data_IF_885137357202
#
_entry.id   IF_885137357202
#
_cell.length_a   1.000
_cell.length_b   1.000
_cell.length_c   1.000
_cell.angle_alpha   90.00
_cell.angle_beta   90.00
_cell.angle_gamma   90.00
#
_symmetry.space_group_name_H-M   'P 1'
#
loop_
_entity.id
_entity.type
_entity.pdbx_description
1 polymer ?
#
# COMPACT_ATOMS: atom_id res chain seq x y z
N UNK A 1 18.96 -7.51 22.98
CA UNK A 1 18.76 -8.80 22.37
C UNK A 1 17.04 -9.20 22.08
N UNK A 2 16.33 -9.04 23.37
CA UNK A 2 15.60 -9.76 23.31
C UNK A 2 14.03 -9.26 22.08
N UNK A 3 14.15 -8.14 22.44
CA UNK A 3 13.13 -7.41 21.55
C UNK A 3 13.15 -8.25 19.63
N UNK A 4 14.91 -7.76 19.23
CA UNK A 4 15.00 -8.63 17.99
C UNK A 4 14.55 -9.97 18.16
N UNK A 5 14.45 -10.82 19.07
CA UNK A 5 14.28 -12.37 19.11
C UNK A 5 12.49 -12.21 18.95
N UNK A 6 11.74 -11.68 19.98
CA UNK A 6 10.55 -11.40 19.84
C UNK A 6 9.89 -10.82 18.40
N UNK A 7 10.61 -9.53 17.99
CA UNK A 7 10.00 -9.80 16.42
C UNK A 7 10.09 -10.36 15.60
N UNK A 8 11.13 -11.04 15.34
CA UNK A 8 11.44 -12.12 14.48
C UNK A 8 10.54 -13.64 14.84
N UNK A 9 10.42 -13.98 16.05
CA UNK A 9 9.46 -14.79 16.52
C UNK A 9 7.81 -15.00 16.09
N UNK A 10 7.33 -13.44 16.15
CA UNK A 10 6.54 -12.97 15.89
C UNK A 10 5.53 -12.19 14.31
N UNK A 11 6.71 -12.35 14.00
CA UNK A 11 6.91 -12.50 12.51
C UNK A 11 5.81 -13.32 11.70
N UNK A 12 6.36 -14.86 11.79
CA UNK A 12 5.26 -16.01 11.42
C UNK A 12 3.95 -15.66 11.64
N UNK A 13 3.75 -15.16 12.85
CA UNK A 13 1.96 -14.96 13.16
C UNK A 13 1.80 -13.42 12.57
N UNK A 14 2.15 -12.77 12.49
CA UNK A 14 1.54 -11.69 11.56
C UNK A 14 2.19 -11.90 10.27
N UNK A 15 2.52 -12.74 9.77
CA UNK A 15 2.39 -13.05 8.29
C UNK A 15 1.06 -13.97 7.86
N UNK A 16 0.95 -14.88 8.97
CA UNK A 16 -0.23 -15.70 9.35
C UNK A 16 -1.21 -15.03 9.10
N UNK A 17 -1.32 -13.83 9.74
CA UNK A 17 -2.76 -13.39 10.29
C UNK A 17 -3.06 -12.20 8.79
N UNK A 18 -1.71 -11.44 8.24
CA UNK A 18 -2.03 -11.12 6.80
C UNK A 18 -2.03 -11.76 5.86
N UNK A 19 -2.28 -12.82 5.47
CA UNK A 19 -2.44 -13.65 5.14
C UNK A 19 -4.35 -14.06 4.93
N UNK A 20 -4.62 -14.59 6.20
CA UNK A 20 -5.78 -14.43 6.67
C UNK A 20 -6.76 -13.06 6.01
N UNK A 21 -6.29 -11.88 6.96
CA UNK A 21 -6.64 -10.97 6.44
C UNK A 21 -6.93 -10.12 5.31
N UNK A 22 -6.13 -10.89 3.79
CA UNK A 22 -5.86 -10.42 2.67
C UNK A 22 -6.77 -11.96 2.10
N UNK A 23 -7.79 -12.71 3.23
CA UNK A 23 -8.75 -13.61 2.33
C UNK A 23 -7.67 -15.17 1.36
N UNK A 24 -6.41 -14.72 2.09
CA UNK A 24 -5.41 -15.91 1.28
C UNK A 24 -5.37 -15.69 -0.06
N UNK A 25 -5.66 -16.65 -0.79
CA UNK A 25 -5.34 -16.34 -2.30
C UNK A 25 -6.44 -15.33 -3.13
N UNK A 26 -7.47 -15.55 -2.41
CA UNK A 26 -8.26 -14.08 -3.27
C UNK A 26 -7.85 -12.67 -3.29
N UNK A 27 -7.45 -12.12 -2.34
CA UNK A 27 -6.79 -10.74 -1.89
C UNK A 27 -5.86 -10.69 -2.96
N UNK A 28 -4.77 -11.82 -2.97
CA UNK A 28 -3.68 -11.78 -3.48
C UNK A 28 -3.77 -11.47 -5.45
N UNK A 29 -4.74 -12.31 -5.72
CA UNK A 29 -5.54 -12.44 -7.16
C UNK A 29 -6.28 -11.09 -7.12
N UNK A 30 -6.59 -10.46 -6.65
CA UNK A 30 -7.43 -9.31 -6.63
C UNK A 30 -5.97 -8.25 -6.61
N UNK A 31 -5.04 -8.33 -5.96
CA UNK A 31 -4.30 -6.99 -6.09
C UNK A 31 -3.18 -7.36 -7.33
N UNK A 32 -3.10 -8.69 -7.69
CA UNK A 32 -2.60 -9.11 -9.13
C UNK A 32 -3.42 -8.58 -10.43
N UNK A 33 -4.30 -9.00 -10.46
CA UNK A 33 -5.40 -8.70 -11.47
C UNK A 33 -5.43 -7.38 -11.21
N UNK A 34 -5.72 -6.50 -10.43
CA UNK A 34 -5.65 -4.99 -10.41
C UNK A 34 -4.29 -4.42 -10.69
N UNK A 35 -2.76 -4.89 -10.63
CA UNK A 35 -1.91 -4.40 -11.33
C UNK A 35 -1.73 -4.57 -12.89
N UNK A 36 -1.91 -5.89 -13.11
CA UNK A 36 -2.34 -6.22 -14.24
C UNK A 36 -3.01 -5.45 -15.13
N UNK A 37 -4.35 -4.44 -14.69
CA UNK A 37 -4.88 -3.88 -15.44
C UNK A 37 -4.13 -2.57 -15.47
N UNK A 38 -3.80 -1.79 -14.53
CA UNK A 38 -3.04 -0.64 -14.80
C UNK A 38 -1.86 -0.96 -15.55
N UNK A 39 -0.99 -2.36 -15.61
CA UNK A 39 0.14 -2.08 -16.81
C UNK A 39 -0.73 -2.48 -17.93
N UNK A 40 -2.07 -2.97 -18.33
CA UNK A 40 -2.35 -2.89 -19.71
C UNK A 40 -3.13 -1.61 -20.41
N UNK A 41 -3.69 -0.95 -19.16
CA UNK A 41 -3.77 0.63 -19.40
C UNK A 41 -2.73 1.19 -19.73
N UNK A 42 -1.78 1.28 -19.09
CA UNK A 42 -0.67 1.94 -19.83
C UNK A 42 0.10 1.70 -20.88
N UNK A 43 0.13 0.06 -21.34
CA UNK A 43 0.26 -0.32 -22.84
C UNK A 43 -0.20 0.18 -23.74
N UNK A 44 -1.82 -0.12 -23.34
CA UNK A 44 -2.95 0.72 -24.44
C UNK A 44 -2.83 1.93 -24.49
N UNK A 45 -2.21 2.81 -23.43
CA UNK A 45 -1.73 4.55 -23.68
C UNK A 45 -0.78 4.42 -24.42
N UNK A 46 0.28 3.65 -23.91
CA UNK A 46 1.60 4.04 -25.35
C UNK A 46 1.47 3.29 -26.72
N UNK A 47 0.31 2.48 -26.81
CA UNK A 47 0.19 1.84 -28.10
C UNK A 47 -0.37 3.01 -28.92
N UNK A 48 -1.35 3.55 -28.44
CA UNK A 48 -2.38 4.67 -29.21
C UNK A 48 -1.74 6.32 -29.25
N UNK A 49 -0.73 6.34 -28.50
CA UNK A 49 0.30 7.40 -28.33
C UNK A 49 -0.10 8.17 -29.88
N UNK A 50 0.42 7.13 -30.84
CA UNK A 50 1.15 8.41 -32.13
C UNK A 50 -0.18 8.38 -33.41
N UNK A 51 -1.15 7.34 -33.13
CA UNK A 51 -2.26 7.33 -33.77
C UNK A 51 -3.87 8.03 -33.34
N UNK A 52 -4.17 7.78 -31.99
CA UNK A 52 -5.11 8.66 -31.50
C UNK A 52 -4.85 9.13 -29.97
N UNK A 53 -4.02 9.96 -29.74
CA UNK A 53 -3.73 10.54 -28.78
C UNK A 53 -5.05 10.76 -27.73
N UNK A 54 -5.98 11.27 -27.89
CA UNK A 54 -6.84 10.97 -27.14
C UNK A 54 -7.65 9.80 -26.38
N UNK A 55 -7.56 8.99 -27.15
CA UNK A 55 -7.73 7.47 -26.45
C UNK A 55 -6.78 7.24 -25.72
N UNK A 56 -4.85 7.53 -25.92
CA UNK A 56 -3.59 7.02 -25.41
C UNK A 56 -4.18 7.57 -24.00
N UNK A 57 -4.82 9.24 -23.69
CA UNK A 57 -5.01 10.10 -22.59
C UNK A 57 -6.20 9.26 -21.88
N UNK A 58 -7.07 9.06 -22.20
CA UNK A 58 -7.94 8.29 -21.35
C UNK A 58 -8.00 7.01 -20.73
N UNK A 59 -7.20 5.90 -21.63
CA UNK A 59 -6.28 5.12 -20.97
C UNK A 59 -4.90 5.15 -20.07
N UNK A 60 -4.66 6.59 -20.50
CA UNK A 60 -3.52 6.73 -19.39
C UNK A 60 -4.30 7.38 -17.80
N UNK A 61 -5.03 8.03 -17.69
CA UNK A 61 -6.15 8.27 -16.83
C UNK A 61 -6.42 7.33 -15.88
N UNK A 62 -7.16 6.52 -16.82
CA UNK A 62 -7.83 5.06 -16.26
C UNK A 62 -6.78 4.30 -15.65
N UNK A 63 -5.41 4.19 -16.41
CA UNK A 63 -4.69 3.46 -15.40
C UNK A 63 -4.07 3.97 -14.42
N UNK A 64 -4.01 5.38 -14.39
CA UNK A 64 -3.30 6.26 -13.41
C UNK A 64 -4.10 6.45 -12.02
N UNK A 65 -5.65 5.99 -12.20
CA UNK A 65 -6.84 6.40 -11.68
C UNK A 65 -6.84 5.30 -10.65
N UNK A 66 -6.72 4.02 -11.15
CA UNK A 66 -7.01 2.61 -10.47
C UNK A 66 -5.44 2.64 -9.39
N UNK A 67 -4.18 3.15 -10.26
CA UNK A 67 -2.88 2.89 -9.14
C UNK A 67 -3.31 3.58 -8.33
N UNK A 68 -3.80 5.47 -8.48
CA UNK A 68 -4.13 6.49 -7.48
C UNK A 68 -4.76 5.65 -6.29
N UNK A 69 -5.80 4.89 -6.76
CA UNK A 69 -6.83 3.88 -5.82
C UNK A 69 -6.26 3.09 -4.95
N UNK A 70 -5.10 2.21 -5.49
CA UNK A 70 -4.75 1.54 -4.72
C UNK A 70 -3.51 2.21 -3.68
N UNK A 71 -2.95 3.03 -3.76
CA UNK A 71 -1.67 3.66 -3.39
C UNK A 71 -2.24 4.82 -2.19
N UNK A 72 -3.23 5.57 -2.48
CA UNK A 72 -3.65 6.23 -1.61
C UNK A 72 -5.30 6.10 -0.78
N UNK A 73 -6.04 4.60 -1.23
CA UNK A 73 -7.07 3.93 -0.55
C UNK A 73 -7.21 2.90 -0.53
N UNK A 74 -6.93 1.63 -0.97
CA UNK A 74 -6.65 0.54 -0.59
C UNK A 74 -5.51 0.27 0.16
N UNK A 75 -4.34 0.71 -0.09
CA UNK A 75 -3.37 0.10 1.08
C UNK A 75 -3.34 0.35 2.54
N UNK A 76 -3.68 2.02 2.58
CA UNK A 76 -3.41 2.84 3.79
C UNK A 76 -4.82 1.94 4.45
N UNK A 77 -6.28 2.06 4.24
CA UNK A 77 -7.32 1.57 4.84
C UNK A 77 -6.81 0.07 5.02
N UNK A 78 -5.78 -0.57 4.37
CA UNK A 78 -5.97 -2.17 4.06
C UNK A 78 -5.01 -2.18 5.96
N UNK A 79 -3.97 -1.65 6.01
CA UNK A 79 -3.27 -1.36 7.02
C UNK A 79 -3.86 -1.05 8.17
N UNK A 80 -4.88 0.19 8.32
CA UNK A 80 -5.37 0.63 9.30
C UNK A 80 -6.35 -0.78 9.95
N UNK A 81 -7.34 -1.51 9.13
CA UNK A 81 -7.90 -2.27 9.14
C UNK A 81 -6.95 -3.62 10.20
N UNK A 82 -6.35 -3.81 8.97
CA UNK A 82 -5.07 -5.02 10.04
C UNK A 82 -4.72 -4.45 11.25
N UNK A 83 -3.80 -3.35 11.75
CA UNK A 83 -3.37 -3.21 12.95
C UNK A 83 -4.71 -3.11 13.65
N UNK A 84 -5.93 -2.32 13.48
CA UNK A 84 -7.30 -2.30 14.22
C UNK A 84 -7.62 -3.97 14.59
N UNK A 85 -7.67 -5.23 13.60
CA UNK A 85 -8.31 -6.22 13.47
C UNK A 85 -7.46 -6.70 14.91
N UNK A 86 -5.83 -6.45 15.00
CA UNK A 86 -5.04 -7.77 15.37
C UNK A 86 -3.86 -6.80 16.39
N UNK A 87 -4.64 -6.04 17.41
CA UNK A 87 -4.05 -5.10 17.83
C UNK A 87 -3.24 -6.01 19.04
N UNK A 88 -4.13 -6.66 19.96
CA UNK A 88 -3.20 -7.34 20.57
C UNK A 88 -2.62 -8.73 20.34
N UNK A 89 -1.96 -8.38 19.14
CA UNK A 89 -1.13 -9.26 18.13
C UNK A 89 0.15 -8.62 18.08
N UNK A 90 -0.28 -7.12 17.71
CA UNK A 90 1.26 -6.35 17.47
C UNK A 90 1.55 -5.69 18.66
N UNK A 91 0.52 -4.90 19.53
CA UNK A 91 0.92 -4.09 20.43
C UNK A 91 2.11 -4.56 21.25
N UNK A 92 3.07 -4.12 21.45
CA UNK A 92 4.08 -4.63 22.68
C UNK A 92 5.10 -5.24 22.20
N UNK A 93 4.76 -5.90 20.51
CA UNK A 93 6.12 -7.02 19.75
C UNK A 93 6.25 -6.27 18.68
N UNK A 94 5.43 -5.89 17.47
CA UNK A 94 5.94 -5.42 16.16
C UNK A 94 5.32 -3.69 16.31
N UNK A 95 4.78 -3.00 17.21
CA UNK A 95 4.05 -1.80 17.51
C UNK A 95 4.60 -1.37 19.12
N UNK A 96 4.56 -0.09 19.18
CA UNK A 96 4.94 0.07 20.75
C UNK A 96 3.54 -0.13 21.67
N UNK A 97 3.17 -0.76 22.61
CA UNK A 97 2.34 -0.65 23.52
C UNK A 97 2.32 1.14 24.01
N UNK A 98 1.74 1.14 25.18
CA UNK A 98 1.29 2.30 26.02
C UNK A 98 2.36 2.67 26.07
N UNK A 99 3.20 3.69 26.26
CA UNK A 99 4.16 4.54 26.44
C UNK A 99 4.10 5.19 27.78
N UNK A 100 5.08 5.93 28.68
CA UNK A 100 4.72 6.64 29.56
C UNK A 100 4.79 7.91 29.12
N UNK A 101 3.21 8.42 29.50
CA UNK A 101 2.76 9.93 29.15
C UNK A 101 1.74 9.70 27.73
N UNK A 102 1.86 8.45 27.18
CA UNK A 102 2.04 8.64 25.81
C UNK A 102 0.53 7.43 25.74
N UNK A 103 -0.51 7.10 25.94
CA UNK A 103 -1.49 5.74 26.05
C UNK A 103 -2.03 5.89 24.87
N UNK A 104 -2.04 6.68 23.74
CA UNK A 104 -2.19 6.39 22.37
C UNK A 104 -1.24 5.69 21.50
N UNK A 105 0.35 6.10 21.87
CA UNK A 105 1.56 5.31 20.85
C UNK A 105 1.56 4.51 20.11
N UNK A 106 0.13 3.31 20.54
CA UNK A 106 -0.49 2.51 19.07
C UNK A 106 -0.90 3.07 18.05
N UNK A 107 -2.14 3.82 18.43
CA UNK A 107 -2.98 4.78 17.48
C UNK A 107 -1.38 5.76 16.25
N UNK A 108 -0.74 6.16 17.43
CA UNK A 108 0.09 7.14 16.28
C UNK A 108 1.20 7.01 15.83
N UNK A 109 1.72 5.53 15.67
CA UNK A 109 2.93 4.32 15.41
C UNK A 109 1.25 4.06 13.55
N UNK A 110 0.51 3.80 13.95
CA UNK A 110 -0.23 2.89 13.12
C UNK A 110 -0.47 3.66 12.25
N UNK A 111 -0.84 5.71 12.22
CA UNK A 111 -1.28 6.16 11.38
C UNK A 111 0.28 6.74 10.90
N UNK A 112 1.39 6.48 11.51
CA UNK A 112 2.82 7.49 11.44
C UNK A 112 2.83 6.75 9.50
N UNK A 113 2.82 5.25 9.73
CA UNK A 113 2.59 4.15 8.85
C UNK A 113 2.21 4.51 7.57
N UNK A 114 1.05 5.05 7.47
CA UNK A 114 -0.15 5.94 6.55
C UNK A 114 0.70 6.68 6.09
N UNK A 115 1.07 7.76 6.96
CA UNK A 115 1.80 8.71 6.82
C UNK A 115 3.01 9.02 5.55
N UNK A 116 3.91 7.96 5.83
CA UNK A 116 5.19 7.72 5.58
C UNK A 116 4.95 6.83 4.31
N UNK A 117 3.69 5.77 4.22
CA UNK A 117 3.36 5.23 2.84
C UNK A 117 2.92 5.97 1.74
N UNK A 118 1.74 6.97 2.17
CA UNK A 118 0.82 7.93 1.13
C UNK A 118 2.37 9.38 1.18
N UNK A 119 3.35 9.69 1.43
CA UNK A 119 4.33 10.22 1.18
C UNK A 119 5.06 9.45 -0.09
N UNK A 120 5.58 8.39 0.55
CA UNK A 120 6.34 7.49 -0.71
C UNK A 120 5.43 7.58 -1.68
N UNK A 121 4.03 7.14 -2.44
CA UNK A 121 3.33 7.57 -2.92
C UNK A 121 3.82 8.22 -3.70
N UNK A 122 2.97 9.66 -2.79
CA UNK A 122 3.21 10.56 -3.41
C UNK A 122 5.14 11.35 -4.14
N UNK A 123 5.99 10.77 -3.56
CA UNK A 123 7.46 11.13 -4.26
C UNK A 123 7.50 10.30 -4.98
N UNK A 124 6.52 8.90 -5.10
CA UNK A 124 7.10 7.98 -6.82
C UNK A 124 6.17 9.04 -7.81
N UNK A 125 4.63 9.27 -7.49
CA UNK A 125 4.26 10.11 -8.53
C UNK A 125 4.46 11.31 -8.61
N UNK A 126 5.37 12.18 -8.04
CA UNK A 126 5.91 13.64 -8.24
C UNK A 126 7.39 12.72 -9.18
N UNK A 127 8.30 12.10 -9.14
CA UNK A 127 8.96 11.37 -10.01
C UNK A 127 9.10 10.96 -11.17
N UNK A 128 7.71 9.63 -11.31
CA UNK A 128 7.41 9.23 -12.81
C UNK A 128 6.36 10.76 -13.12
N UNK A 129 5.72 11.52 -13.11
CA UNK A 129 5.36 13.18 -13.69
C UNK A 129 7.14 13.68 -14.34
N UNK A 130 7.71 13.86 -12.86
CA UNK A 130 9.22 14.62 -13.33
C UNK A 130 9.95 13.93 -14.94
N UNK A 131 9.56 12.77 -14.94
CA UNK A 131 10.75 11.82 -15.98
C UNK A 131 9.93 11.88 -17.21
N UNK A 132 8.60 12.15 -17.28
CA UNK A 132 7.45 11.68 -18.39
C UNK A 132 7.95 13.11 -19.19
N UNK A 133 7.41 14.43 -18.32
CA UNK A 133 7.63 15.51 -18.65
C UNK A 133 9.17 15.87 -19.18
N UNK A 134 10.20 15.09 -19.07
CA UNK A 134 11.42 15.36 -19.88
C UNK A 134 11.30 14.35 -21.14
N UNK A 135 10.89 13.32 -21.41
CA UNK A 135 10.82 12.62 -22.61
C UNK A 135 9.38 12.60 -22.85
#
# INVERSE_FOLDING_TARGET
MDFLSRFVDTLPQAFSALWEFIDGFYGVMVAIVSAAIVAGFALLALRLRDGHEWLSAIFGVLGGFVAFWWLFGMLPSAWLYFADSNRDLLEGTLMPGPLPYMDNAYEVFRDVVVVAETGLAIMVFIALASWIQKH
#
